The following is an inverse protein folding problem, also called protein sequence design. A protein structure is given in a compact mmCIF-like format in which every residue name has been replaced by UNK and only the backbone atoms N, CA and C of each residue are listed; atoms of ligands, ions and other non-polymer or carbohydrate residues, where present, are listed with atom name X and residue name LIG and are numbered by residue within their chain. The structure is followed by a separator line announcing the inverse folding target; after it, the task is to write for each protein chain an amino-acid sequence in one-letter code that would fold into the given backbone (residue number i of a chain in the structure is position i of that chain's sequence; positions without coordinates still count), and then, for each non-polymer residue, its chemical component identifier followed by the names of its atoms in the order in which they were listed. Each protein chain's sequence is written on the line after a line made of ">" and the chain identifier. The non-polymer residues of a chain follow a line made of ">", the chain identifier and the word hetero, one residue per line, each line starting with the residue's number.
data_IF_643922467469
#
_entry.id   IF_643922467469
#
_cell.length_a   1.000
_cell.length_b   1.000
_cell.length_c   1.000
_cell.angle_alpha   90.00
_cell.angle_beta   90.00
_cell.angle_gamma   90.00
#
_symmetry.space_group_name_H-M   'P 1'
#
loop_
_entity.id
_entity.type
_entity.pdbx_description
1 polymer ?
#
# COMPACT_ATOMS: atom_id res chain seq x y z
N UNK A 1 19.19 -7.83 11.51
CA UNK A 1 18.42 -7.24 11.26
C UNK A 1 17.96 -6.90 9.85
N UNK A 2 16.47 -7.30 9.54
CA UNK A 2 16.16 -7.38 7.66
C UNK A 2 15.92 -5.44 7.17
N UNK A 3 16.75 -5.02 6.14
CA UNK A 3 16.21 -4.03 5.77
C UNK A 3 15.46 -3.97 4.51
N UNK A 4 14.49 -2.88 4.73
CA UNK A 4 13.73 -3.24 3.74
C UNK A 4 13.57 -1.51 2.68
N UNK A 5 13.61 -2.25 1.57
CA UNK A 5 14.06 -0.39 0.75
C UNK A 5 12.59 -0.17 0.00
N UNK A 6 12.54 1.00 0.26
CA UNK A 6 11.50 2.02 -0.32
C UNK A 6 12.02 2.99 -0.78
N UNK A 7 11.44 2.72 -2.41
CA UNK A 7 12.05 3.11 -3.42
C UNK A 7 11.26 5.13 -3.36
N UNK A 8 12.08 5.67 -4.07
CA UNK A 8 11.66 7.33 -4.08
C UNK A 8 10.53 7.17 -5.64
N UNK A 9 9.64 7.82 -4.96
CA UNK A 9 8.47 7.86 -6.07
C UNK A 9 8.55 8.24 -7.61
N UNK A 10 9.63 9.38 -7.13
CA UNK A 10 10.14 10.04 -8.39
C UNK A 10 10.63 9.16 -9.41
N UNK A 11 10.87 7.97 -9.26
CA UNK A 11 11.98 6.97 -9.89
C UNK A 11 10.95 5.89 -10.36
N UNK A 12 9.32 5.26 -9.76
CA UNK A 12 8.81 4.46 -10.09
C UNK A 12 8.25 4.80 -11.33
N UNK A 13 7.83 3.95 -12.64
CA UNK A 13 6.86 4.52 -13.73
C UNK A 13 5.57 4.57 -13.22
N UNK A 14 4.42 5.29 -14.12
CA UNK A 14 2.96 5.25 -13.64
C UNK A 14 2.56 4.01 -13.63
N UNK A 15 2.71 3.52 -14.81
CA UNK A 15 2.28 2.03 -15.16
C UNK A 15 2.76 0.86 -13.88
N UNK A 16 3.88 1.04 -13.23
CA UNK A 16 4.00 0.26 -12.24
C UNK A 16 2.77 0.30 -11.15
N UNK A 17 2.69 1.94 -10.58
CA UNK A 17 1.38 2.06 -9.92
C UNK A 17 0.61 1.99 -10.06
N UNK A 18 -0.12 1.96 -11.18
CA UNK A 18 -1.44 1.50 -11.87
C UNK A 18 -1.60 -0.05 -11.81
N UNK A 19 -0.16 -1.03 -12.13
CA UNK A 19 -0.80 -2.58 -12.08
C UNK A 19 -0.95 -2.65 -10.71
N UNK A 20 0.31 -2.39 -9.52
CA UNK A 20 -0.24 -2.40 -8.56
C UNK A 20 -1.75 -2.03 -7.89
N UNK A 21 -2.23 -1.21 -8.17
CA UNK A 21 -3.36 -1.06 -7.79
C UNK A 21 -4.44 -2.05 -8.43
N UNK A 22 -4.26 -2.58 -9.57
CA UNK A 22 -4.88 -3.61 -10.39
C UNK A 22 -5.41 -4.81 -9.99
N UNK A 23 -5.28 -4.83 -8.53
CA UNK A 23 -5.82 -6.34 -7.89
C UNK A 23 -7.03 -6.01 -6.59
N UNK A 24 -7.68 -6.69 -6.83
CA UNK A 24 -9.14 -6.67 -5.61
C UNK A 24 -8.37 -6.86 -4.39
N UNK A 25 -7.12 -7.57 -3.80
CA UNK A 25 -6.52 -7.99 -2.42
C UNK A 25 -5.92 -6.25 -2.09
N UNK A 26 -5.46 -6.21 -3.35
CA UNK A 26 -4.42 -4.72 -3.17
C UNK A 26 -4.83 -3.46 -3.28
N UNK A 27 -6.36 -3.41 -3.93
CA UNK A 27 -7.05 -2.31 -3.40
C UNK A 27 -7.38 -2.35 -2.15
N UNK A 28 -7.81 -3.71 -1.59
CA UNK A 28 -8.88 -3.73 -0.24
C UNK A 28 -7.82 -3.59 0.68
N UNK A 29 -6.51 -3.33 1.19
CA UNK A 29 -5.41 -3.65 1.88
C UNK A 29 -5.44 -1.85 1.77
N UNK A 30 -5.02 -1.36 0.16
CA UNK A 30 -5.41 0.10 0.50
C UNK A 30 -6.14 1.21 0.77
N UNK A 31 -7.71 0.87 0.60
CA UNK A 31 -8.50 1.10 0.97
C UNK A 31 -8.72 0.94 2.59
N UNK A 32 -8.10 0.03 3.11
CA UNK A 32 -7.96 -0.26 4.73
C UNK A 32 -6.55 0.25 5.26
N UNK A 33 -6.09 1.55 4.73
CA UNK A 33 -5.05 1.89 5.12
C UNK A 33 -5.13 4.09 4.52
N UNK A 34 -6.34 4.25 4.25
CA UNK A 34 -6.66 5.42 3.61
C UNK A 34 -6.64 6.18 5.36
N UNK A 35 -7.51 5.73 6.39
CA UNK A 35 -6.96 6.59 7.39
C UNK A 35 -6.30 7.61 7.99
N UNK A 36 -4.65 7.10 7.30
CA UNK A 36 -3.21 7.30 7.70
C UNK A 36 -2.86 6.83 8.44
N UNK A 37 -3.35 5.82 9.21
CA UNK A 37 -2.51 5.34 10.27
C UNK A 37 -2.18 4.16 10.49
N UNK A 38 -0.96 4.02 11.19
CA UNK A 38 0.01 2.45 10.94
C UNK A 38 -0.93 1.59 11.25
N UNK A 39 -0.83 0.50 10.70
CA UNK A 39 -2.19 -1.05 10.74
C UNK A 39 -0.54 -2.27 10.88
N UNK A 40 -1.25 -3.32 11.62
CA UNK A 40 -0.55 -4.72 11.04
C UNK A 40 -1.67 -5.48 10.40
N UNK A 41 -1.10 -6.52 9.24
CA UNK A 41 -1.43 -6.96 8.26
C UNK A 41 -2.46 -8.06 9.12
N UNK A 42 -2.16 -8.19 10.11
CA UNK A 42 -3.14 -9.02 10.96
C UNK A 42 -4.65 -8.38 12.02
N UNK A 43 -4.35 -7.38 11.92
CA UNK A 43 -5.66 -6.45 12.00
C UNK A 43 -6.60 -6.62 10.86
N UNK A 44 -6.66 -6.94 9.92
CA UNK A 44 -7.71 -7.36 8.57
C UNK A 44 -7.69 -8.81 7.90
N UNK A 45 -8.65 -9.14 7.79
CA UNK A 45 -8.83 -10.45 6.97
C UNK A 45 -9.33 -10.12 5.68
N UNK A 46 -8.03 -10.06 4.53
CA UNK A 46 -8.49 -9.74 3.38
C UNK A 46 -8.46 -11.08 2.62
N UNK A 47 -9.29 -12.44 2.94
CA UNK A 47 -9.45 -13.39 2.19
C UNK A 47 -8.24 -14.11 1.66
N UNK A 48 -6.92 -13.80 2.17
CA UNK A 48 -5.44 -14.64 1.70
C UNK A 48 -5.16 -15.08 2.94
N UNK A 49 -4.07 -16.50 2.92
CA UNK A 49 -3.17 -16.26 3.65
C UNK A 49 -2.65 -15.21 4.20
N UNK A 50 -1.19 -15.27 5.04
CA UNK A 50 -0.59 -14.31 5.40
C UNK A 50 0.66 -14.30 4.52
N UNK A 51 0.97 -15.33 4.09
CA UNK A 51 2.38 -15.16 2.92
C UNK A 51 1.82 -14.91 1.35
N UNK A 52 0.59 -14.68 1.28
CA UNK A 52 0.14 -14.20 -0.12
C UNK A 52 -0.01 -12.85 0.41
N UNK A 53 -1.21 -12.41 1.64
CA UNK A 53 -0.83 -11.31 1.71
C UNK A 53 0.71 -10.38 1.75
N UNK A 54 1.97 -10.84 2.33
CA UNK A 54 3.05 -10.33 2.51
C UNK A 54 3.50 -9.22 0.89
N UNK A 55 3.25 -11.04 0.09
CA UNK A 55 3.42 -11.22 -1.43
C UNK A 55 3.18 -9.59 -2.34
N UNK A 56 1.73 -9.26 -1.73
CA UNK A 56 0.62 -8.44 -2.15
C UNK A 56 1.15 -6.94 -1.55
N UNK A 57 1.60 -7.14 -0.13
CA UNK A 57 1.96 -5.69 0.20
C UNK A 57 3.80 -5.60 -0.04
N UNK A 58 4.58 -6.59 -0.48
CA UNK A 58 5.67 -6.32 -1.44
C UNK A 58 5.52 -5.62 -2.37
N UNK A 59 4.51 -6.17 -3.33
CA UNK A 59 3.82 -5.71 -4.49
C UNK A 59 3.82 -3.53 -4.34
N UNK A 60 2.85 -3.76 -3.70
CA UNK A 60 2.36 -2.32 -3.41
C UNK A 60 3.95 -1.29 -2.58
N UNK A 61 4.46 -2.27 -2.19
CA UNK A 61 5.67 -1.49 -1.36
C UNK A 61 6.95 -1.27 -2.37
N UNK A 62 7.42 -1.73 -3.87
CA UNK A 62 7.91 -1.66 -4.65
C UNK A 62 7.33 -0.84 -5.55
N UNK A 63 6.14 -0.76 -5.82
CA UNK A 63 5.27 0.67 -6.44
C UNK A 63 5.58 2.12 -5.51
N UNK A 64 6.01 1.82 -4.16
CA UNK A 64 6.21 3.29 -3.95
C UNK A 64 4.63 3.53 -3.06
N UNK A 65 3.79 2.75 -3.13
CA UNK A 65 1.98 3.28 -2.27
C UNK A 65 2.52 2.81 -0.79
N UNK A 66 3.04 1.68 -0.40
CA UNK A 66 3.08 1.20 0.60
C UNK A 66 4.10 1.71 1.53
N UNK A 67 3.68 1.95 2.88
CA UNK A 67 5.56 1.87 3.76
C UNK A 67 4.97 0.54 4.20
N UNK A 68 6.25 -0.29 4.60
CA UNK A 68 5.88 -1.51 4.76
C UNK A 68 7.58 -1.51 6.51
N UNK A 69 7.09 -1.31 7.72
CA UNK A 69 8.16 -1.65 8.54
C UNK A 69 7.91 -3.18 9.52
N UNK A 70 9.17 -3.71 9.22
CA UNK A 70 9.11 -4.81 10.13
C UNK A 70 9.15 -4.16 11.47
N UNK A 71 8.72 -4.96 12.19
CA UNK A 71 8.60 -4.95 13.98
C UNK A 71 8.41 -6.28 14.60
N UNK A 72 9.82 -7.20 14.59
CA UNK A 72 9.31 -8.47 15.01
C UNK A 72 9.18 -9.48 13.76
N UNK A 73 8.08 -9.96 14.14
CA UNK A 73 7.54 -10.87 13.39
C UNK A 73 6.40 -9.92 12.52
N UNK A 74 5.57 -9.05 13.24
CA UNK A 74 4.57 -8.32 12.45
C UNK A 74 4.92 -7.37 11.12
N UNK A 75 4.19 -6.87 10.67
CA UNK A 75 3.94 -6.65 9.53
C UNK A 75 3.13 -4.91 9.60
N UNK A 76 3.73 -3.82 9.13
CA UNK A 76 3.37 -2.96 10.27
C UNK A 76 3.21 -1.68 8.64
N UNK A 77 2.17 -1.21 8.34
CA UNK A 77 1.76 -0.75 7.15
C UNK A 77 1.50 0.42 7.12
N UNK A 78 1.37 1.42 6.49
CA UNK A 78 0.94 2.74 5.96
C UNK A 78 0.89 3.05 4.99
N UNK A 79 -0.09 4.15 4.06
CA UNK A 79 -0.05 4.48 3.33
C UNK A 79 0.99 5.75 3.08
N UNK A 80 1.89 5.69 1.71
CA UNK A 80 2.70 6.64 1.62
C UNK A 80 1.95 8.00 1.09
N UNK A 81 0.66 8.32 2.15
CA UNK A 81 0.07 9.42 1.40
C UNK A 81 0.33 10.50 0.94
N UNK A 82 1.25 11.62 1.82
CA UNK A 82 1.80 12.63 1.16
C UNK A 82 2.72 12.58 0.32
N UNK A 83 3.56 12.01 -0.25
CA UNK A 83 4.44 11.08 -1.07
C UNK A 83 3.95 11.44 -2.28
N UNK A 84 2.91 10.27 -2.24
CA UNK A 84 1.61 9.88 -3.46
C UNK A 84 1.02 11.55 -3.79
N UNK A 85 0.18 12.07 -2.98
CA UNK A 85 0.04 13.39 -3.04
C UNK A 85 0.66 14.21 -4.09
N UNK A 86 2.03 14.39 -3.55
CA UNK A 86 2.76 15.41 -4.19
C UNK A 86 3.42 15.07 -5.62
N UNK A 87 3.35 13.90 -5.60
CA UNK A 87 3.83 13.32 -7.06
C UNK A 87 2.55 13.32 -8.20
N UNK A 88 0.97 12.85 -7.24
CA UNK A 88 0.23 12.86 -8.06
C UNK A 88 -1.19 13.62 -7.77
N UNK A 89 -0.98 15.14 -7.77
CA UNK A 89 -1.76 15.89 -6.87
C UNK A 89 -3.30 14.94 -6.98
N UNK A 90 -4.04 15.01 -5.56
CA UNK A 90 -5.32 14.78 -5.75
C UNK A 90 -5.43 13.24 -5.62
N UNK A 91 -4.14 12.76 -5.52
CA UNK A 91 -4.23 11.06 -6.06
C UNK A 91 -5.27 10.32 -4.91
N UNK A 92 -4.99 10.67 -3.43
CA UNK A 92 -5.16 9.84 -2.49
C UNK A 92 -6.92 11.02 -2.27
N UNK A 93 -7.72 11.39 -2.49
CA UNK A 93 -8.70 11.96 -2.56
C UNK A 93 -9.56 11.10 -3.64
N UNK A 94 -8.83 10.81 -4.76
CA UNK A 94 -9.27 9.86 -6.41
C UNK A 94 -9.49 8.69 -5.76
N UNK A 95 -8.98 7.86 -5.02
CA UNK A 95 -8.19 6.55 -4.09
C UNK A 95 -9.65 6.68 -3.25
N UNK A 96 -9.84 7.81 -2.73
CA UNK A 96 -11.27 7.34 -1.64
C UNK A 96 -12.53 7.40 -2.30
N UNK A 97 -13.00 8.24 -3.54
CA UNK A 97 -13.74 8.40 -4.25
C UNK A 97 -14.10 7.08 -4.80
N UNK A 98 -13.15 6.57 -5.54
CA UNK A 98 -13.34 4.90 -6.11
C UNK A 98 -13.32 4.00 -5.44
N UNK A 99 -12.89 4.27 -4.20
CA UNK A 99 -12.87 2.82 -3.01
C UNK A 99 -14.62 3.17 -2.81
N UNK A 100 -15.23 3.95 -2.52
CA UNK A 100 -16.31 4.67 -1.78
C UNK A 100 -17.26 4.13 -3.53
N UNK A 101 -17.03 3.96 -4.36
CA UNK A 101 -17.58 3.07 -5.65
C UNK A 101 -18.03 2.08 -5.49
N UNK A 102 -17.35 0.80 -4.84
CA UNK A 102 -17.79 -0.31 -4.65
C UNK A 102 -18.47 -0.76 -3.90
#
# INVERSE_FOLDING_TARGET
>A
MRNIIHPSLNEIPVHQVLRALGSPVRLAVVKALLDGKVHQGSDFDFGVSQSTLNHHVKILREAGIVQNDPDGTRCLMSLRAAELDERFPGFIEQLRVLSAAE
#
